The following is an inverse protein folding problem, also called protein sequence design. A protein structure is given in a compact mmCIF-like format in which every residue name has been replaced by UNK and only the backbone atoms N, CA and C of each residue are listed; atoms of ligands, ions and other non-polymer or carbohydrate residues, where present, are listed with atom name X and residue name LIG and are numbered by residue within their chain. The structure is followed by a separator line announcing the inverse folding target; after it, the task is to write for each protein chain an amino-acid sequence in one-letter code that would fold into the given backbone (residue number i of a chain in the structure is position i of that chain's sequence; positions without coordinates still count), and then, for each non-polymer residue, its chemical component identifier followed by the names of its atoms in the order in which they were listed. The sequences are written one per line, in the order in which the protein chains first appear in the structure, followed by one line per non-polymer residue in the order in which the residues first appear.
data_IF_447914689318
#
_entry.id   IF_447914689318
#
_cell.length_a   1.000
_cell.length_b   1.000
_cell.length_c   1.000
_cell.angle_alpha   90.00
_cell.angle_beta   90.00
_cell.angle_gamma   90.00
#
_symmetry.space_group_name_H-M   'P 1'
#
loop_
_entity.id
_entity.type
_entity.pdbx_description
1 polymer ?
#
# COMPACT_ATOMS: atom_id res chain seq x y z
N UNK A 1 -8.22 -25.17 8.72
CA UNK A 1 -7.39 -24.50 8.33
C UNK A 1 -7.51 -23.87 6.55
N UNK A 2 -8.00 -25.04 5.51
CA UNK A 2 -8.42 -25.06 4.21
C UNK A 2 -9.11 -23.10 4.05
N UNK A 3 -10.10 -23.53 4.72
CA UNK A 3 -11.22 -22.92 4.35
C UNK A 3 -11.14 -21.41 4.45
N UNK A 4 -9.95 -21.01 5.33
CA UNK A 4 -9.88 -19.78 5.35
C UNK A 4 -8.78 -19.30 4.14
N UNK A 5 -7.90 -19.87 4.19
CA UNK A 5 -7.13 -20.06 3.38
C UNK A 5 -7.23 -19.67 2.07
N UNK A 6 -8.33 -20.77 1.39
CA UNK A 6 -9.51 -20.09 0.55
C UNK A 6 -10.25 -18.98 0.21
N UNK A 7 -10.49 -18.40 1.07
CA UNK A 7 -11.34 -17.36 0.86
C UNK A 7 -10.34 -16.04 1.17
N UNK A 8 -8.67 -16.07 1.87
CA UNK A 8 -7.88 -14.89 1.32
C UNK A 8 -7.94 -14.99 0.28
N UNK A 9 -6.85 -16.14 -0.91
CA UNK A 9 -6.86 -16.31 -1.75
C UNK A 9 -7.10 -16.21 -2.91
N UNK A 10 -8.85 -16.57 -2.81
CA UNK A 10 -9.93 -16.52 -3.83
C UNK A 10 -9.71 -14.98 -4.75
N UNK A 11 -9.61 -14.91 -5.97
CA UNK A 11 -9.23 -13.88 -6.75
C UNK A 11 -10.17 -14.23 -8.11
N UNK A 12 -10.82 -12.84 -8.46
CA UNK A 12 -11.38 -13.16 -10.12
C UNK A 12 -9.85 -12.90 -10.74
N UNK A 13 -10.08 -13.56 -11.58
CA UNK A 13 -9.01 -14.15 -12.65
C UNK A 13 -8.86 -12.70 -14.22
N UNK A 14 -9.09 -11.33 -13.46
CA UNK A 14 -9.26 -10.21 -14.65
C UNK A 14 -7.80 -9.61 -14.76
N UNK A 15 -7.45 -9.32 -15.81
CA UNK A 15 -6.14 -7.97 -16.28
C UNK A 15 -6.59 -7.22 -15.42
N UNK A 16 -7.75 -6.66 -15.17
CA UNK A 16 -7.90 -5.43 -14.85
C UNK A 16 -7.49 -5.44 -13.07
N UNK A 17 -7.91 -5.77 -12.44
CA UNK A 17 -7.36 -6.22 -11.10
C UNK A 17 -5.50 -6.35 -11.07
N UNK A 18 -4.66 -7.00 -11.86
CA UNK A 18 -3.63 -7.65 -12.18
C UNK A 18 -3.18 -5.82 -12.43
N UNK A 19 -3.40 -4.75 -13.52
CA UNK A 19 -2.89 -3.73 -13.65
C UNK A 19 -3.00 -3.12 -12.63
N UNK A 20 -4.14 -2.78 -11.56
CA UNK A 20 -4.38 -2.05 -10.73
C UNK A 20 -3.17 -2.23 -9.33
N UNK A 21 -2.95 -3.68 -9.81
CA UNK A 21 -1.91 -4.32 -8.22
C UNK A 21 -0.96 -4.17 -8.92
N UNK A 22 -0.27 -4.43 -10.01
CA UNK A 22 0.85 -3.74 -10.44
C UNK A 22 1.32 -2.45 -10.29
N UNK A 23 0.56 -1.49 -11.01
CA UNK A 23 0.35 -0.03 -10.79
C UNK A 23 0.68 0.55 -9.32
N UNK A 24 -0.20 0.39 -8.31
CA UNK A 24 -0.51 0.84 -7.10
C UNK A 24 0.97 0.08 -6.45
N UNK A 25 1.27 -0.93 -6.33
CA UNK A 25 3.18 -1.82 -6.03
C UNK A 25 3.63 -0.72 -6.93
N UNK A 26 4.51 -0.62 -7.97
CA UNK A 26 4.87 0.31 -8.45
C UNK A 26 5.31 1.36 -8.13
N UNK A 27 3.98 2.50 -8.17
CA UNK A 27 3.94 4.02 -7.05
C UNK A 27 4.25 4.00 -5.78
N UNK A 28 4.02 2.55 -5.02
CA UNK A 28 4.30 2.91 -3.71
C UNK A 28 5.85 2.35 -3.00
N UNK A 29 6.59 1.50 -3.93
CA UNK A 29 7.51 1.16 -3.48
C UNK A 29 8.84 2.05 -3.49
N UNK A 30 8.74 3.49 -4.53
CA UNK A 30 9.81 4.23 -4.12
C UNK A 30 9.39 5.19 -3.04
N UNK A 31 8.05 5.43 -2.23
CA UNK A 31 7.63 5.64 -1.43
C UNK A 31 8.67 4.80 -0.44
N UNK A 32 8.51 3.63 0.14
CA UNK A 32 9.14 2.96 0.87
C UNK A 32 10.49 2.65 0.84
N UNK A 33 10.84 2.80 -0.68
CA UNK A 33 12.39 2.63 -0.58
C UNK A 33 13.07 4.09 -0.24
N UNK A 34 12.15 5.14 -0.21
CA UNK A 34 12.87 6.81 0.04
C UNK A 34 12.97 6.52 1.82
N UNK A 35 11.92 5.99 2.53
CA UNK A 35 12.45 5.53 3.83
C UNK A 35 13.14 4.43 4.41
N UNK A 36 13.48 3.67 3.51
CA UNK A 36 14.22 2.66 4.15
C UNK A 36 15.26 2.95 3.79
N UNK A 37 15.71 3.08 2.79
CA UNK A 37 16.93 3.03 2.28
C UNK A 37 17.81 5.08 1.32
N UNK A 38 16.69 5.80 1.49
CA UNK A 38 17.27 6.90 1.24
C UNK A 38 16.90 7.19 -0.02
N UNK A 39 16.96 6.19 -0.53
CA UNK A 39 16.85 6.30 -2.38
C UNK A 39 15.29 7.47 -3.48
N UNK A 40 15.93 7.78 -4.13
CA UNK A 40 15.05 9.04 -4.81
C UNK A 40 15.12 10.58 -4.12
N UNK A 41 16.05 10.67 -3.31
CA UNK A 41 16.53 11.62 -2.46
C UNK A 41 15.57 11.45 -1.27
N UNK A 42 15.04 10.31 -0.85
CA UNK A 42 14.39 10.22 0.78
C UNK A 42 15.45 10.58 1.86
N UNK A 43 14.96 10.12 2.85
CA UNK A 43 15.69 11.10 4.39
C UNK A 43 16.12 9.89 5.27
N UNK A 44 15.88 8.40 4.15
CA UNK A 44 16.34 6.95 5.18
C UNK A 44 15.62 6.73 6.30
N UNK A 45 15.76 5.85 7.21
CA UNK A 45 15.05 5.44 8.04
C UNK A 45 14.93 6.30 9.18
N UNK A 46 16.17 6.75 10.11
CA UNK A 46 16.39 7.79 11.07
C UNK A 46 15.69 8.73 11.51
N UNK A 47 16.14 9.60 10.29
CA UNK A 47 15.13 11.21 9.89
C UNK A 47 13.52 10.45 9.86
N UNK A 48 13.00 9.47 9.01
CA UNK A 48 12.02 8.93 8.91
C UNK A 48 11.20 8.86 10.13
N UNK A 49 11.53 7.86 11.25
CA UNK A 49 11.47 7.24 12.18
C UNK A 49 11.12 9.31 13.58
N UNK A 50 11.96 9.77 13.11
CA UNK A 50 11.70 11.05 14.05
C UNK A 50 10.97 12.14 13.42
N UNK A 51 10.62 12.03 12.19
CA UNK A 51 9.46 13.15 11.53
C UNK A 51 8.53 12.07 11.85
N UNK A 52 7.96 10.81 11.71
CA UNK A 52 6.76 9.95 11.97
C UNK A 52 6.45 10.45 13.48
N UNK A 53 6.92 10.47 14.48
CA UNK A 53 7.14 10.57 15.96
C UNK A 53 6.49 11.88 16.28
N UNK A 54 7.12 13.11 15.97
CA UNK A 54 6.55 14.38 15.73
C UNK A 54 5.04 14.56 15.23
N UNK A 55 4.91 13.73 13.92
CA UNK A 55 3.91 13.92 12.59
C UNK A 55 2.38 13.01 13.77
N UNK A 56 2.60 11.87 14.19
CA UNK A 56 1.31 10.95 13.98
C UNK A 56 1.55 11.14 16.08
N UNK A 57 2.77 11.50 16.69
CA UNK A 57 2.76 11.53 18.40
C UNK A 57 2.32 10.23 18.61
N UNK A 58 2.80 9.17 17.91
CA UNK A 58 3.09 7.45 17.93
C UNK A 58 4.44 7.78 18.16
N UNK A 59 4.95 6.34 18.92
CA UNK A 59 6.74 6.19 19.50
C UNK A 59 6.83 5.60 17.87
N UNK A 60 8.03 6.16 17.73
CA UNK A 60 9.19 6.41 16.58
C UNK A 60 8.93 5.16 15.56
N UNK A 61 9.50 3.95 16.38
CA UNK A 61 9.70 2.84 16.18
C UNK A 61 8.51 2.13 15.62
N UNK A 62 7.20 2.57 15.57
CA UNK A 62 6.05 2.33 14.79
C UNK A 62 6.39 2.76 13.30
N UNK A 63 6.87 3.95 13.23
CA UNK A 63 7.31 3.97 11.58
C UNK A 63 7.73 2.30 10.92
N UNK A 64 8.87 1.86 11.28
CA UNK A 64 8.63 0.45 10.89
C UNK A 64 7.44 -0.35 10.00
N UNK A 65 6.51 -0.20 10.78
CA UNK A 65 5.50 -0.75 10.26
C UNK A 65 5.23 0.06 8.51
N UNK A 66 4.99 0.90 8.26
CA UNK A 66 5.13 2.17 7.44
C UNK A 66 5.89 1.86 6.77
N UNK A 67 7.20 1.64 6.99
CA UNK A 67 7.93 1.17 6.11
C UNK A 67 7.60 -0.17 5.34
N UNK A 68 7.53 -1.63 6.17
CA UNK A 68 6.94 -3.18 5.94
C UNK A 68 5.91 -3.10 5.34
N UNK A 69 5.02 -1.86 5.09
CA UNK A 69 3.85 -2.22 4.38
C UNK A 69 4.19 -0.92 2.83
N UNK A 70 4.76 0.06 3.22
CA UNK A 70 5.22 0.71 1.37
C UNK A 70 6.12 -0.13 0.90
N UNK A 71 7.10 -0.88 1.34
CA UNK A 71 7.92 -1.50 0.39
C UNK A 71 7.81 -2.69 0.75
N UNK A 72 8.06 -3.67 1.41
CA UNK A 72 7.62 -5.14 1.14
C UNK A 72 6.19 -5.40 0.80
N UNK A 73 5.11 -4.56 1.22
CA UNK A 73 3.90 -4.49 0.95
C UNK A 73 3.57 -4.49 -0.36
N UNK A 74 4.54 -3.54 -0.94
CA UNK A 74 4.70 -2.87 -2.46
C UNK A 74 5.34 -3.76 -3.49
N UNK A 75 6.06 -4.84 -3.25
CA UNK A 75 7.06 -6.05 -3.12
C UNK A 75 5.92 -6.95 -3.56
N UNK A 76 5.36 -7.46 -2.52
CA UNK A 76 4.19 -8.48 -2.44
C UNK A 76 2.77 -7.70 -3.62
N UNK A 77 2.71 -6.67 -3.42
CA UNK A 77 1.59 -6.56 -4.36
C UNK A 77 2.18 -6.69 -5.85
N UNK A 78 3.11 -6.42 -6.52
CA UNK A 78 3.43 -6.72 -7.80
C UNK A 78 3.85 -7.91 -8.17
N UNK A 79 3.81 -8.92 -7.09
CA UNK A 79 4.01 -10.07 -7.34
C UNK A 79 2.90 -11.23 -7.09
N UNK A 80 2.11 -10.37 -6.46
CA UNK A 80 0.81 -10.77 -6.42
C UNK A 80 0.91 -11.44 -4.94
N UNK A 81 1.32 -11.48 -4.50
CA UNK A 81 1.55 -12.60 -2.75
C UNK A 81 0.82 -11.91 -1.69
N UNK A 82 -0.15 -12.29 -1.24
CA UNK A 82 -0.50 -11.58 0.11
C UNK A 82 -1.76 -10.49 -0.36
N UNK A 83 -2.46 -10.38 -1.45
CA UNK A 83 -2.96 -9.12 -1.56
C UNK A 83 -3.75 -8.72 -1.08
N UNK A 84 -5.09 -9.13 -0.56
CA UNK A 84 -5.61 -8.88 0.41
C UNK A 84 -5.23 -8.18 1.95
N UNK A 85 -4.34 -9.04 2.08
CA UNK A 85 -3.50 -8.40 3.49
C UNK A 85 -3.09 -7.20 3.28
N UNK A 86 -2.09 -7.29 1.91
CA UNK A 86 -1.36 -5.83 1.66
C UNK A 86 -2.37 -4.86 1.35
N UNK A 87 -3.16 -4.78 0.55
CA UNK A 87 -4.54 -4.01 0.26
C UNK A 87 -5.18 -3.53 1.68
N UNK A 88 -5.54 -4.06 2.57
CA UNK A 88 -6.01 -3.55 3.84
C UNK A 88 -5.18 -2.86 4.96
N UNK A 89 -3.82 -3.41 4.73
CA UNK A 89 -2.60 -2.99 5.36
C UNK A 89 -2.76 -1.33 4.76
N UNK A 90 -2.29 -1.08 3.30
CA UNK A 90 -2.36 0.21 2.39
C UNK A 90 -3.68 1.14 2.88
N UNK A 91 -5.02 0.12 3.14
CA UNK A 91 -5.84 1.34 3.73
C UNK A 91 -5.65 2.19 4.74
N UNK A 92 -5.65 1.17 6.05
CA UNK A 92 -5.53 1.52 6.80
C UNK A 92 -4.34 2.62 6.98
N UNK A 93 -3.37 2.38 6.27
CA UNK A 93 -1.98 3.17 6.31
C UNK A 93 -2.54 4.79 5.62
N UNK A 94 -2.94 4.66 4.77
CA UNK A 94 -3.64 6.12 4.15
C UNK A 94 -4.64 6.44 4.83
N UNK A 95 -5.38 6.02 4.97
CA UNK A 95 -6.42 6.87 6.36
C UNK A 95 -5.86 7.51 6.93
N UNK A 96 -4.62 7.19 7.95
CA UNK A 96 -3.40 7.33 9.43
C UNK A 96 -3.02 8.67 8.02
N UNK A 97 -2.46 8.25 7.27
CA UNK A 97 -1.77 9.72 6.45
C UNK A 97 -2.48 11.13 6.16
N UNK A 98 -3.71 10.71 5.92
CA UNK A 98 -5.03 11.66 5.51
C UNK A 98 -4.84 12.53 6.61
N UNK A 99 -5.76 11.78 7.79
CA UNK A 99 -6.11 11.83 9.60
C UNK A 99 -4.49 13.23 9.72
N UNK A 100 -3.43 12.64 9.86
CA UNK A 100 -2.23 13.15 10.45
C UNK A 100 -1.69 14.37 9.82
N UNK A 101 -1.97 13.96 8.42
CA UNK A 101 -0.75 14.95 7.46
C UNK A 101 -1.76 15.88 6.47
N UNK A 102 -2.59 15.28 6.03
CA UNK A 102 -3.11 15.48 4.82
C UNK A 102 -4.51 16.58 4.78
N UNK A 103 -5.19 16.23 5.98
CA UNK A 103 -6.77 16.77 6.31
C UNK A 103 -6.79 18.35 6.31
N UNK A 104 -5.99 18.79 6.84
CA UNK A 104 -5.93 20.42 6.83
C UNK A 104 -5.75 20.94 5.60
N UNK A 105 -4.92 20.51 4.65
CA UNK A 105 -4.51 20.96 3.50
C UNK A 105 -5.51 21.14 2.15
N UNK A 106 -6.90 20.13 2.59
CA UNK A 106 -7.80 20.15 2.16
C UNK A 106 -7.78 19.49 0.68
N UNK A 107 -8.58 18.74 -0.26
CA UNK A 107 -8.84 17.89 -1.24
C UNK A 107 -7.62 17.60 -1.98
N UNK A 108 -7.19 18.79 -2.56
CA UNK A 108 -5.89 19.04 -4.05
C UNK A 108 -4.60 18.92 -3.79
N UNK A 109 -3.91 18.00 -4.55
CA UNK A 109 -2.64 18.14 -4.34
C UNK A 109 -2.21 19.66 -4.70
N UNK A 110 -1.23 19.51 -3.81
CA UNK A 110 -0.45 20.88 -4.41
C UNK A 110 0.96 21.09 -5.24
N UNK A 111 -0.16 19.94 -6.70
CA UNK A 111 0.85 20.33 -7.78
C UNK A 111 1.90 21.51 -8.37
N UNK A 112 1.32 22.70 -8.32
CA UNK A 112 1.57 24.15 -8.54
C UNK A 112 2.49 24.74 -7.27
N UNK A 113 2.98 24.18 -6.55
CA UNK A 113 3.48 24.55 -5.19
C UNK A 113 2.63 25.97 -4.37
N UNK A 114 1.72 26.09 -5.01
CA UNK A 114 0.60 27.50 -4.65
C UNK A 114 -0.45 27.02 -2.89
N UNK A 115 -0.13 25.89 -2.64
CA UNK A 115 -0.60 26.00 -1.06
C UNK A 115 0.49 24.99 0.03
N UNK A 116 0.20 25.89 1.15
CA UNK A 116 0.69 25.60 2.21
C UNK A 116 1.46 23.78 2.65
N UNK A 117 0.44 23.43 1.87
CA UNK A 117 1.15 21.90 1.89
C UNK A 117 0.13 20.86 1.29
N UNK A 118 0.40 19.22 1.09
CA UNK A 118 -0.22 18.46 -0.08
C UNK A 118 -1.75 18.05 0.34
N UNK A 119 -2.77 18.15 -0.51
CA UNK A 119 -4.30 17.69 0.09
C UNK A 119 -4.01 16.25 -0.11
N UNK A 120 -5.61 15.88 0.19
CA UNK A 120 -5.63 14.28 0.02
C UNK A 120 -6.17 13.79 -1.19
N UNK A 121 -6.30 14.07 -2.13
CA UNK A 121 -6.46 13.48 -3.51
C UNK A 121 -5.62 12.29 -3.88
N UNK A 122 -4.55 12.35 -3.30
CA UNK A 122 -3.45 10.88 -4.57
C UNK A 122 -4.37 9.55 -3.53
N UNK A 123 -4.56 10.12 -2.12
CA UNK A 123 -4.26 9.41 -1.19
C UNK A 123 -5.79 8.47 -1.20
N UNK A 124 -7.24 8.94 -1.60
CA UNK A 124 -7.93 8.49 -2.02
C UNK A 124 -8.13 7.64 -3.03
N UNK A 125 -6.93 8.13 -4.17
CA UNK A 125 -7.18 7.01 -5.25
C UNK A 125 -6.24 6.05 -4.84
N UNK A 126 -5.13 5.56 -4.28
CA UNK A 126 -4.40 4.63 -3.55
C UNK A 126 -5.56 3.74 -2.28
N UNK A 127 -6.74 4.26 -1.57
CA UNK A 127 -7.20 3.65 -0.99
C UNK A 127 -8.46 2.77 -1.84
N UNK A 128 -9.12 3.87 -2.82
CA UNK A 128 -9.74 2.90 -3.89
C UNK A 128 -9.20 1.78 -4.59
N UNK A 129 -7.87 1.88 -5.60
CA UNK A 129 -7.12 0.58 -6.06
C UNK A 129 -7.07 -0.48 -4.94
N UNK A 130 -6.74 -0.05 -3.53
CA UNK A 130 -6.23 -0.67 -2.38
C UNK A 130 -7.96 -1.49 -2.12
N UNK A 131 -8.90 -1.12 -1.96
CA UNK A 131 -10.16 -1.83 -2.08
C UNK A 131 -10.70 -2.21 -3.39
N UNK A 132 -10.20 -2.20 -4.46
CA UNK A 132 -10.75 -3.00 -5.23
C UNK A 132 -9.92 -4.31 -5.56
N UNK A 133 -8.70 -4.31 -5.09
CA UNK A 133 -7.52 -5.67 -4.50
C UNK A 133 -8.33 -6.05 -3.56
N UNK A 134 -8.80 -5.55 -2.28
CA UNK A 134 -9.48 -6.24 -1.12
C UNK A 134 -10.48 -6.87 -1.39
N UNK A 135 -11.10 -6.62 -2.41
CA UNK A 135 -12.54 -7.18 -2.54
C UNK A 135 -12.43 -8.02 -3.18
N UNK A 136 -11.58 -7.89 -4.44
CA UNK A 136 -11.43 -8.15 -6.00
C UNK A 136 -10.25 -9.48 -5.66
N UNK A 137 -9.44 -9.80 -5.24
CA UNK A 137 -8.21 -10.28 -4.98
C UNK A 137 -7.16 -9.89 -5.78
N UNK A 138 -6.43 -10.90 -5.92
CA UNK A 138 -4.73 -10.43 -6.90
C UNK A 138 -5.21 -10.46 -8.47
N UNK A 139 -5.98 -11.08 -9.09
CA UNK A 139 -6.15 -10.74 -10.62
C UNK A 139 -4.81 -11.84 -10.98
N UNK A 140 -5.02 -12.16 -12.32
CA UNK A 140 -3.82 -12.87 -13.38
C UNK A 140 -2.49 -12.68 -12.68
N UNK A 141 -1.45 -13.16 -13.27
CA UNK A 141 -0.52 -14.09 -12.62
C UNK A 141 0.25 -13.28 -11.56
N UNK A 142 -0.59 -14.00 -10.84
CA UNK A 142 -0.44 -13.73 -9.15
C UNK A 142 0.15 -15.08 -8.89
N UNK A 143 0.89 -15.50 -7.23
CA UNK A 143 0.92 -15.98 -6.45
C UNK A 143 0.08 -16.70 -5.95
N UNK A 144 -1.00 -16.15 -5.88
CA UNK A 144 -2.43 -16.07 -4.98
C UNK A 144 -2.96 -16.78 -5.61
N UNK A 145 -3.44 -16.73 -6.90
CA UNK A 145 -3.91 -17.00 -8.28
C UNK A 145 -3.21 -18.86 -8.18
N UNK A 146 -1.92 -18.51 -8.15
CA UNK A 146 -0.69 -20.32 -8.18
C UNK A 146 -1.38 -21.01 -7.30
N UNK A 147 -0.99 -20.60 -6.31
CA UNK A 147 -1.75 -21.23 -4.53
C UNK A 147 -2.66 -21.50 -4.58
N UNK A 148 -3.85 -21.28 -4.98
CA UNK A 148 -5.26 -21.18 -5.20
C UNK A 148 -5.91 -22.46 -6.34
N UNK A 149 -5.16 -21.99 -7.31
CA UNK A 149 -5.25 -23.45 -7.99
C UNK A 149 -4.59 -25.18 -7.55
N UNK A 150 -3.48 -24.84 -7.05
CA UNK A 150 -3.03 -26.34 -6.49
C UNK A 150 -3.79 -26.81 -5.92
N UNK A 151 -4.75 -26.35 -5.12
CA UNK A 151 -5.71 -27.26 -3.94
C UNK A 151 -6.67 -27.71 -4.75
N UNK A 152 -7.45 -27.31 -5.87
CA UNK A 152 -8.33 -27.89 -7.06
C UNK A 152 -8.17 -28.85 -7.58
N UNK A 153 -6.67 -29.94 -8.09
CA UNK A 153 -6.71 -30.59 -8.30
C UNK A 153 -6.64 -32.23 -8.18
N UNK A 154 -7.72 -32.58 -7.83
CA UNK A 154 -8.72 -33.87 -7.13
C UNK A 154 -9.99 -34.24 -7.66
#
# INVERSE_FOLDING_TARGET
MAFFKDRILATHNTWGLSIVRVMLGLVMWPHGAQKLFGWFGGYGPAAFMESFEKVSGLPGWLGWLVIIIEFVGAICLILGFWVRLWSLAFIGLFIGIILSLHLPYGFFMNWGGNQPGEGYEYHLLVIGMAWALAVGGAGKLSIDQSMANQERKF
#
